data_IF_433386434221
#
_entry.id   IF_433386434221
#
_cell.length_a   1.000
_cell.length_b   1.000
_cell.length_c   1.000
_cell.angle_alpha   90.00
_cell.angle_beta   90.00
_cell.angle_gamma   90.00
#
_symmetry.space_group_name_H-M   'P 1'
#
loop_
_entity.id
_entity.type
_entity.pdbx_description
1 polymer ?
#
# COMPACT_ATOMS: atom_id res chain seq x y z
N UNK A 1 -2.90 -13.45 21.08
CA UNK A 1 -1.71 -13.27 20.98
C UNK A 1 -0.92 -12.23 20.48
N UNK A 2 0.36 -11.74 21.01
CA UNK A 2 1.00 -10.74 20.31
C UNK A 2 1.85 -11.57 19.34
N UNK A 3 1.88 -10.41 18.41
CA UNK A 3 2.82 -11.52 17.22
C UNK A 3 4.19 -11.01 17.56
N UNK A 4 5.02 -11.84 16.64
CA UNK A 4 6.96 -12.09 17.12
C UNK A 4 7.00 -10.34 17.09
N UNK A 5 6.78 -9.56 15.90
CA UNK A 5 7.13 -8.30 15.51
C UNK A 5 6.93 -7.76 17.19
N UNK A 6 5.45 -7.36 17.44
CA UNK A 6 4.61 -6.69 18.73
C UNK A 6 5.81 -6.70 19.87
N UNK A 7 6.52 -8.25 20.01
CA UNK A 7 7.35 -8.61 21.04
C UNK A 7 8.67 -7.77 20.72
N UNK A 8 9.47 -8.13 19.66
CA UNK A 8 10.79 -7.42 19.12
C UNK A 8 10.73 -5.81 19.62
N UNK A 9 9.37 -4.91 19.11
CA UNK A 9 9.73 -4.06 19.20
C UNK A 9 9.30 -3.27 20.76
N UNK A 10 8.76 -4.12 21.36
CA UNK A 10 8.53 -4.21 22.91
C UNK A 10 9.85 -4.47 23.78
N UNK A 11 10.57 -5.00 23.07
CA UNK A 11 12.27 -5.12 23.99
C UNK A 11 13.11 -4.31 23.01
N UNK A 12 13.00 -3.42 22.34
CA UNK A 12 13.68 -2.51 21.57
C UNK A 12 13.09 -1.34 22.68
N UNK A 13 12.08 -1.21 23.09
CA UNK A 13 11.88 0.34 23.75
C UNK A 13 10.98 1.14 22.73
N UNK A 14 10.69 0.73 21.88
CA UNK A 14 9.68 1.61 20.92
C UNK A 14 8.20 1.18 21.12
N UNK A 15 7.82 2.24 21.67
CA UNK A 15 6.49 1.83 21.82
C UNK A 15 5.76 1.41 20.07
N UNK A 16 5.03 0.31 20.11
CA UNK A 16 3.87 -0.35 19.39
C UNK A 16 2.83 0.73 19.32
N UNK A 17 2.62 1.30 18.00
CA UNK A 17 0.71 1.97 18.21
C UNK A 17 -0.10 0.53 18.14
N UNK A 18 -0.56 0.73 19.34
CA UNK A 18 -1.48 -0.41 19.56
C UNK A 18 -3.03 -0.17 18.60
N UNK A 19 -3.50 -0.55 17.49
CA UNK A 19 -5.20 -0.13 16.98
C UNK A 19 -6.19 -1.30 17.27
N UNK A 20 -7.27 -0.86 17.45
CA UNK A 20 -8.17 -1.86 17.74
C UNK A 20 -8.53 -2.49 16.68
N UNK A 21 -9.89 -3.51 17.04
CA UNK A 21 -9.72 -4.31 15.48
C UNK A 21 -10.61 -3.50 14.52
N UNK A 22 -11.09 -2.57 14.63
CA UNK A 22 -12.20 -1.39 13.70
C UNK A 22 -10.94 -1.01 12.94
N UNK A 23 -9.92 -0.45 13.33
CA UNK A 23 -8.81 0.49 13.18
C UNK A 23 -7.95 -0.19 12.43
N UNK A 24 -7.61 -1.91 12.58
CA UNK A 24 -7.09 -2.69 11.70
C UNK A 24 -7.89 -2.57 10.74
N UNK A 25 -9.38 -3.07 10.62
CA UNK A 25 -10.25 -3.45 9.52
C UNK A 25 -10.04 -2.01 8.82
N UNK A 26 -10.05 -0.94 9.36
CA UNK A 26 -10.06 0.24 8.21
C UNK A 26 -9.15 0.43 7.63
N UNK A 27 -7.74 0.26 8.38
CA UNK A 27 -5.87 0.36 7.26
C UNK A 27 -6.27 -0.34 6.52
N UNK A 28 -6.92 -2.38 6.68
CA UNK A 28 -6.62 -2.97 5.50
C UNK A 28 -7.80 -2.97 4.38
N UNK A 29 -8.61 -1.75 4.46
CA UNK A 29 -9.77 -1.36 3.66
C UNK A 29 -8.91 -1.00 2.32
N UNK A 30 -7.78 -0.32 3.09
CA UNK A 30 -7.17 0.81 1.82
C UNK A 30 -5.75 -0.08 1.52
N UNK A 31 -5.62 -1.05 2.02
CA UNK A 31 -4.95 -2.14 1.54
C UNK A 31 -5.42 -3.14 0.39
N UNK A 32 -6.77 -3.91 0.83
CA UNK A 32 -7.33 -4.36 -0.58
C UNK A 32 -7.45 -3.12 -1.61
N UNK A 33 -8.27 -2.13 -1.54
CA UNK A 33 -8.47 -1.37 -2.09
C UNK A 33 -7.13 -1.14 -3.04
N UNK A 34 -6.20 -0.52 -2.65
CA UNK A 34 -4.70 -0.15 -3.42
C UNK A 34 -3.89 -1.78 -3.85
N UNK A 35 -4.19 -2.98 -3.58
CA UNK A 35 -3.98 -4.15 -4.26
C UNK A 35 -4.62 -4.27 -5.59
N UNK A 36 -6.00 -3.99 -5.38
CA UNK A 36 -6.57 -3.91 -6.60
C UNK A 36 -6.26 -3.11 -7.82
N UNK A 37 -6.21 -2.01 -7.31
CA UNK A 37 -5.37 -1.05 -8.26
C UNK A 37 -3.53 -1.57 -8.64
N UNK A 38 -3.22 -2.26 -7.97
CA UNK A 38 -1.85 -2.53 -8.46
C UNK A 38 -1.78 -3.92 -9.13
N UNK A 39 -3.27 -4.80 -9.24
CA UNK A 39 -3.51 -5.86 -10.00
C UNK A 39 -3.83 -5.52 -11.17
N UNK A 40 -4.70 -4.10 -11.60
CA UNK A 40 -5.45 -3.54 -12.48
C UNK A 40 -4.39 -2.97 -13.81
N UNK A 41 -2.98 -2.31 -12.72
CA UNK A 41 -2.15 -1.68 -13.67
C UNK A 41 -1.65 -3.04 -14.12
N UNK A 42 -1.15 -4.06 -13.81
CA UNK A 42 -0.45 -5.02 -13.85
C UNK A 42 -1.18 -5.35 -15.45
N UNK A 43 -2.69 -5.71 -15.16
CA UNK A 43 -3.44 -6.16 -15.78
C UNK A 43 -3.28 -4.96 -17.82
N UNK A 44 -3.54 -3.72 -17.52
CA UNK A 44 -3.59 -3.23 -18.29
C UNK A 44 -2.41 -3.01 -18.53
N UNK A 45 -1.46 -3.41 -18.08
CA UNK A 45 -0.04 -3.18 -19.25
C UNK A 45 0.36 -4.59 -19.77
N UNK A 46 -0.19 -5.85 -19.19
CA UNK A 46 0.11 -7.00 -20.12
C UNK A 46 -1.04 -7.06 -21.09
N UNK A 47 -2.25 -6.32 -21.11
CA UNK A 47 -3.21 -6.10 -22.56
C UNK A 47 -2.33 -5.37 -23.62
N UNK A 48 -1.78 -4.23 -22.88
CA UNK A 48 -1.46 -3.61 -23.51
C UNK A 48 0.23 -4.13 -24.63
N UNK A 49 1.01 -4.88 -23.73
CA UNK A 49 2.45 -5.76 -24.33
C UNK A 49 1.72 -6.93 -25.37
N UNK A 50 0.83 -7.16 -25.56
CA UNK A 50 -0.41 -8.51 -26.25
C UNK A 50 -0.05 -7.50 -27.67
N UNK A 51 -0.32 -6.00 -27.54
CA UNK A 51 -0.58 -5.94 -28.86
C UNK A 51 0.81 -5.01 -29.51
N UNK A 52 1.49 -4.72 -28.55
CA UNK A 52 2.97 -4.17 -28.72
C UNK A 52 3.78 -4.86 -29.94
N UNK A 53 3.51 -6.30 -30.60
CA UNK A 53 3.79 -6.87 -31.67
C UNK A 53 5.31 -7.33 -31.55
N UNK A 54 5.84 -7.03 -30.07
CA UNK A 54 6.86 -7.74 -30.05
C UNK A 54 8.33 -6.37 -30.25
N UNK A 55 7.68 -4.63 -30.29
CA UNK A 55 8.37 -3.73 -30.63
C UNK A 55 9.17 -3.54 -29.37
N UNK A 56 10.85 -3.46 -29.35
CA UNK A 56 11.10 -3.76 -28.02
C UNK A 56 11.27 -1.79 -27.13
N UNK A 57 10.89 -1.02 -28.09
CA UNK A 57 11.00 0.65 -27.03
C UNK A 57 9.47 0.27 -26.79
N UNK A 58 8.15 -0.08 -27.31
CA UNK A 58 7.02 0.35 -26.67
C UNK A 58 7.15 -0.83 -25.85
N UNK A 59 7.55 -1.73 -25.66
CA UNK A 59 7.40 -2.66 -24.22
C UNK A 59 8.19 -1.97 -23.32
N UNK A 60 9.41 -1.49 -23.85
CA UNK A 60 10.27 -0.48 -22.40
C UNK A 60 9.31 0.21 -21.74
N UNK A 61 8.75 1.24 -22.63
CA UNK A 61 7.71 2.21 -22.65
C UNK A 61 6.80 1.76 -21.48
N UNK A 62 5.83 0.20 -21.99
CA UNK A 62 4.78 -0.10 -21.01
C UNK A 62 5.15 -0.40 -20.05
N UNK A 63 6.46 -0.90 -19.45
CA UNK A 63 6.86 -1.06 -18.31
C UNK A 63 7.17 -0.21 -17.15
N UNK A 64 8.17 0.97 -17.83
CA UNK A 64 8.38 1.89 -17.04
C UNK A 64 7.06 3.08 -17.06
N UNK A 65 5.76 2.88 -17.38
CA UNK A 65 4.30 3.62 -17.27
C UNK A 65 3.92 2.69 -16.18
N UNK A 66 3.93 1.22 -16.61
CA UNK A 66 3.59 0.32 -15.36
C UNK A 66 4.43 0.59 -14.36
N UNK A 67 5.49 1.01 -13.98
CA UNK A 67 6.13 0.77 -12.94
C UNK A 67 5.91 2.17 -11.92
N UNK A 68 5.87 3.11 -12.87
CA UNK A 68 5.25 4.76 -12.63
C UNK A 68 4.15 4.12 -11.29
N UNK A 69 3.13 3.73 -12.23
CA UNK A 69 1.47 4.00 -11.82
C UNK A 69 1.30 2.64 -10.31
N UNK A 70 2.75 1.57 -10.42
CA UNK A 70 2.36 1.29 -9.25
C UNK A 70 2.99 1.84 -7.47
N UNK A 71 4.21 2.49 -7.74
CA UNK A 71 4.29 3.39 -7.15
C UNK A 71 4.42 4.46 -6.81
N UNK A 72 3.02 4.90 -7.93
CA UNK A 72 2.19 5.85 -7.59
C UNK A 72 0.73 5.77 -6.82
N UNK A 73 0.29 4.62 -6.72
CA UNK A 73 -0.71 3.54 -6.20
C UNK A 73 0.04 3.18 -4.66
N UNK A 74 1.10 2.89 -4.32
CA UNK A 74 2.02 2.00 -3.08
C UNK A 74 2.20 3.81 -2.58
N UNK A 75 2.73 4.79 -3.05
CA UNK A 75 2.66 5.94 -2.00
C UNK A 75 1.38 6.60 -1.49
N UNK A 76 0.55 6.70 -2.64
CA UNK A 76 -1.12 6.91 -2.38
C UNK A 76 -1.42 5.77 -1.08
N UNK A 77 -1.23 4.91 -1.22
CA UNK A 77 -1.31 3.66 -0.02
C UNK A 77 -0.93 3.93 1.33
N UNK A 78 0.14 4.40 1.44
CA UNK A 78 0.95 4.74 2.44
C UNK A 78 0.37 5.96 3.39
N UNK A 79 0.51 7.02 2.27
CA UNK A 79 -0.43 8.26 2.69
C UNK A 79 -1.38 8.23 3.21
N UNK A 80 -2.33 7.58 2.49
CA UNK A 80 -4.29 7.32 2.97
C UNK A 80 -4.05 7.03 4.67
N UNK A 81 -2.97 5.65 4.75
CA UNK A 81 -2.93 5.04 6.01
C UNK A 81 -2.29 6.02 7.11
N UNK A 82 -1.13 6.98 7.06
CA UNK A 82 -0.66 7.74 7.69
C UNK A 82 -1.60 8.80 8.17
N UNK A 83 -2.76 9.58 7.26
CA UNK A 83 -3.83 10.31 7.20
C UNK A 83 -5.03 9.80 8.30
N UNK A 84 -5.46 8.61 7.72
CA UNK A 84 -6.09 7.71 8.67
C UNK A 84 -5.64 7.64 10.15
N UNK A 85 -4.59 6.89 10.31
CA UNK A 85 -3.66 6.99 11.71
C UNK A 85 -3.34 8.33 12.20
N UNK A 86 -3.63 9.15 11.99
CA UNK A 86 -3.80 11.06 12.85
C UNK A 86 -5.01 10.75 13.15
N UNK A 87 -6.06 10.22 12.34
CA UNK A 87 -7.62 10.42 12.72
C UNK A 87 -7.61 9.94 14.17
N UNK A 88 -6.71 8.74 14.06
CA UNK A 88 -6.85 7.66 15.30
C UNK A 88 -6.25 8.09 16.60
N UNK A 89 -5.32 8.55 16.43
CA UNK A 89 -4.42 9.59 17.71
C UNK A 89 -5.30 10.64 17.93
N UNK A 90 -6.07 11.47 17.20
CA UNK A 90 -7.01 12.69 17.39
C UNK A 90 -7.93 12.48 18.08
N UNK A 91 -8.76 10.96 17.68
CA UNK A 91 -10.07 10.11 18.39
C UNK A 91 -9.60 10.33 20.11
N UNK A 92 -7.80 9.70 20.01
CA UNK A 92 -7.76 8.87 21.35
C UNK A 92 -7.07 9.77 22.13
N UNK A 93 -7.42 11.26 21.83
CA UNK A 93 -6.79 12.44 22.86
C UNK A 93 -5.43 13.03 22.61
N UNK A 94 -4.47 12.01 22.18
CA UNK A 94 -2.87 11.80 22.16
C UNK A 94 -2.57 12.85 20.87
N UNK A 95 -1.55 13.98 21.62
CA UNK A 95 -1.07 15.08 21.02
C UNK A 95 -0.52 14.26 19.76
#
# INVERSE_FOLDING_TARGET
MKSAYELAMERLGGAVRQYTAEQKAELAEIDRLYDSKVVQAKFDAAARRSQAGGDAEKLKQIDEDMALEIRSHEARRERRKEELRRTFDAAAGKP
#
